data_IF_879089475353
#
_entry.id   IF_879089475353
#
_cell.length_a   1.000
_cell.length_b   1.000
_cell.length_c   1.000
_cell.angle_alpha   90.00
_cell.angle_beta   90.00
_cell.angle_gamma   90.00
#
_symmetry.space_group_name_H-M   'P 1'
#
loop_
_entity.id
_entity.type
_entity.pdbx_description
1 polymer ?
#
# COMPACT_ATOMS: atom_id res chain seq x y z
N UNK A 1 6.73 27.03 -7.67
CA UNK A 1 8.25 27.82 -8.97
C UNK A 1 9.29 27.36 -8.07
N UNK A 2 9.36 27.68 -6.61
CA UNK A 2 10.85 27.93 -5.99
C UNK A 2 11.58 26.60 -6.20
N UNK A 3 10.63 25.27 -5.61
CA UNK A 3 11.22 24.28 -5.88
C UNK A 3 11.54 23.39 -6.91
N UNK A 4 10.69 23.92 -8.01
CA UNK A 4 11.34 23.39 -9.12
C UNK A 4 12.86 23.95 -9.92
N UNK A 5 13.23 25.06 -9.29
CA UNK A 5 14.77 25.71 -9.49
C UNK A 5 15.60 24.97 -8.73
N UNK A 6 15.37 24.04 -7.46
CA UNK A 6 16.20 22.95 -6.79
C UNK A 6 16.70 21.92 -7.38
N UNK A 7 14.98 21.14 -7.94
CA UNK A 7 15.09 19.81 -8.42
C UNK A 7 15.67 19.75 -10.05
N UNK A 8 16.66 18.69 -10.56
CA UNK A 8 16.92 18.13 -11.68
C UNK A 8 15.29 16.97 -12.21
N UNK A 9 15.44 17.06 -13.64
CA UNK A 9 14.39 16.18 -14.48
C UNK A 9 14.58 14.60 -13.63
N UNK A 10 15.89 14.28 -13.24
CA UNK A 10 16.77 13.05 -12.94
C UNK A 10 15.82 12.79 -11.06
N UNK A 11 16.13 13.59 -10.60
CA UNK A 11 15.56 13.81 -9.13
C UNK A 11 13.89 14.07 -9.13
N UNK A 12 13.25 14.19 -10.10
CA UNK A 12 11.54 14.20 -10.47
C UNK A 12 11.31 12.98 -11.15
N UNK A 13 11.79 12.47 -12.03
CA UNK A 13 11.44 11.11 -12.17
C UNK A 13 11.67 9.94 -11.15
N UNK A 14 12.62 10.25 -10.27
CA UNK A 14 13.00 9.18 -9.06
C UNK A 14 11.94 9.45 -8.41
N UNK A 15 11.54 10.43 -7.69
CA UNK A 15 10.36 10.97 -7.08
C UNK A 15 9.53 10.48 -7.25
N UNK A 16 8.88 10.22 -8.40
CA UNK A 16 7.43 9.88 -9.14
C UNK A 16 7.68 8.23 -9.21
N UNK A 17 8.82 7.72 -9.36
CA UNK A 17 8.84 6.32 -9.57
C UNK A 17 8.04 5.10 -9.37
N UNK A 18 7.45 5.12 -8.18
CA UNK A 18 6.35 4.19 -7.61
C UNK A 18 5.30 4.60 -7.63
N UNK A 19 4.89 5.79 -8.15
CA UNK A 19 3.05 6.71 -8.21
C UNK A 19 2.89 7.06 -9.80
N UNK A 20 4.05 7.32 -10.59
CA UNK A 20 3.78 7.85 -11.58
C UNK A 20 4.41 6.54 -12.88
N UNK A 21 3.41 6.39 -13.79
CA UNK A 21 3.68 5.55 -15.03
C UNK A 21 5.17 6.47 -15.50
N UNK A 22 5.75 5.28 -15.83
CA UNK A 22 7.24 5.57 -16.13
C UNK A 22 7.43 5.31 -17.86
N UNK A 23 7.34 6.24 -18.45
CA UNK A 23 7.41 6.27 -19.82
C UNK A 23 8.92 6.69 -20.38
N UNK A 24 9.38 6.34 -21.43
CA UNK A 24 10.71 6.75 -21.85
C UNK A 24 10.70 8.05 -22.36
N UNK A 25 9.68 8.45 -22.57
CA UNK A 25 9.21 10.28 -22.48
C UNK A 25 7.78 10.44 -21.87
N UNK A 26 8.22 11.17 -20.85
CA UNK A 26 7.04 11.46 -19.71
C UNK A 26 6.35 12.39 -19.88
N UNK A 27 5.53 12.98 -20.10
CA UNK A 27 4.58 13.95 -19.96
C UNK A 27 4.93 15.07 -18.76
N UNK A 28 5.34 16.09 -19.49
CA UNK A 28 5.72 17.44 -18.28
C UNK A 28 4.84 16.81 -17.09
N UNK A 29 3.63 16.93 -17.37
CA UNK A 29 2.73 16.34 -15.60
C UNK A 29 3.23 14.96 -14.87
N UNK A 30 4.15 14.66 -15.83
CA UNK A 30 4.34 13.21 -14.76
C UNK A 30 5.30 13.49 -13.82
N UNK A 31 6.49 14.80 -14.44
CA UNK A 31 7.38 15.19 -13.67
C UNK A 31 7.33 16.17 -12.36
N UNK A 32 6.26 17.22 -12.93
CA UNK A 32 5.53 18.06 -11.84
C UNK A 32 4.73 17.62 -10.74
N UNK A 33 4.24 16.51 -10.88
CA UNK A 33 3.07 16.01 -9.94
C UNK A 33 3.95 15.32 -8.72
N UNK A 34 5.25 14.91 -8.71
CA UNK A 34 5.78 14.31 -7.44
C UNK A 34 6.10 15.89 -6.38
N UNK A 35 6.52 16.31 -7.42
CA UNK A 35 7.42 17.79 -6.74
C UNK A 35 5.62 18.82 -6.53
N UNK A 36 4.64 18.75 -7.15
CA UNK A 36 3.31 19.60 -6.04
C UNK A 36 2.94 18.70 -4.71
N UNK A 37 2.76 17.52 -5.02
CA UNK A 37 3.06 17.22 -3.54
C UNK A 37 3.76 16.67 -3.05
N UNK A 38 5.16 17.07 -3.02
CA UNK A 38 6.41 17.50 -2.01
C UNK A 38 6.33 18.62 -1.50
N UNK A 39 5.35 19.40 -1.56
CA UNK A 39 4.75 20.30 -1.50
C UNK A 39 3.30 20.96 -0.06
N UNK A 40 3.03 19.90 -0.24
CA UNK A 40 1.58 19.84 0.65
C UNK A 40 1.28 19.96 1.70
N UNK A 41 2.84 19.48 2.24
CA UNK A 41 2.72 19.40 3.80
C UNK A 41 3.08 20.92 4.33
N UNK A 42 3.79 22.27 3.47
CA UNK A 42 3.91 23.56 3.72
C UNK A 42 2.18 24.29 3.25
N UNK A 43 1.29 23.93 2.54
CA UNK A 43 0.72 24.10 2.02
C UNK A 43 -0.50 23.76 3.12
N UNK A 44 -0.30 22.86 3.50
CA UNK A 44 -1.75 22.53 4.75
C UNK A 44 -1.47 22.37 5.89
N UNK A 45 0.14 23.22 6.20
CA UNK A 45 0.40 23.20 7.81
C UNK A 45 0.53 22.05 8.62
N UNK A 46 0.98 21.05 7.69
CA UNK A 46 0.66 19.70 8.35
C UNK A 46 2.20 19.09 9.06
N UNK A 47 2.23 18.50 10.11
CA UNK A 47 2.68 18.31 11.18
C UNK A 47 3.22 16.97 11.05
N UNK A 48 2.05 16.36 10.49
CA UNK A 48 2.44 14.57 10.28
C UNK A 48 1.93 14.06 8.74
N UNK A 49 2.75 13.78 7.89
CA UNK A 49 1.73 13.36 6.45
C UNK A 49 2.09 12.07 6.88
N UNK A 50 1.02 11.04 6.15
CA UNK A 50 0.47 9.83 6.50
C UNK A 50 0.44 9.27 4.92
N UNK A 51 1.43 8.41 4.42
CA UNK A 51 0.89 7.50 3.18
C UNK A 51 1.62 6.35 2.94
N UNK A 52 0.72 5.33 2.26
CA UNK A 52 1.91 4.11 1.62
C UNK A 52 2.95 4.32 1.34
N UNK A 53 3.86 3.08 1.50
CA UNK A 53 4.95 3.18 1.06
C UNK A 53 5.90 3.37 -0.35
N UNK A 54 4.83 3.54 -1.26
CA UNK A 54 5.01 3.58 -2.74
C UNK A 54 5.46 5.20 -2.53
N UNK A 55 4.57 6.14 -1.50
CA UNK A 55 4.96 7.16 -1.56
C UNK A 55 6.44 8.01 -1.12
N UNK A 56 6.78 6.95 -0.70
CA UNK A 56 8.25 7.22 0.58
C UNK A 56 9.31 7.71 -0.37
N UNK A 57 9.29 8.11 -1.26
CA UNK A 57 10.60 8.41 -2.29
C UNK A 57 9.96 10.34 -2.73
N UNK A 58 8.27 10.52 -2.70
CA UNK A 58 8.12 11.72 -2.64
C UNK A 58 8.67 12.23 -1.28
N UNK A 59 8.13 11.80 -0.54
CA UNK A 59 8.36 12.48 1.26
C UNK A 59 9.90 12.94 1.42
N UNK A 60 10.94 11.68 0.49
CA UNK A 60 12.09 11.68 0.59
C UNK A 60 12.76 12.71 -0.32
N UNK A 61 12.06 13.43 -1.15
CA UNK A 61 12.24 14.44 -1.91
C UNK A 61 11.76 15.50 -1.09
N UNK A 62 10.73 16.01 -0.49
CA UNK A 62 10.49 16.99 0.34
C UNK A 62 11.07 17.05 1.16
N UNK A 63 11.22 16.54 2.25
CA UNK A 63 12.69 16.71 3.03
C UNK A 63 13.83 16.62 3.18
N UNK A 64 14.43 16.35 2.01
CA UNK A 64 15.97 16.58 1.25
C UNK A 64 15.67 18.29 0.56
N UNK A 65 14.36 18.76 0.54
CA UNK A 65 14.29 20.47 0.10
C UNK A 65 13.42 21.57 0.79
N UNK A 66 12.62 20.80 1.84
CA UNK A 66 12.16 21.78 2.38
C UNK A 66 12.47 22.69 2.98
N UNK A 67 13.59 22.75 3.54
CA UNK A 67 14.50 23.63 4.57
C UNK A 67 14.86 24.64 3.58
N UNK A 68 15.46 24.29 2.25
CA UNK A 68 16.07 25.33 1.30
C UNK A 68 14.60 26.36 0.84
N UNK A 69 13.29 26.14 1.26
CA UNK A 69 12.52 26.63 0.95
C UNK A 69 11.59 27.67 2.33
N UNK A 70 12.86 27.17 3.64
CA UNK A 70 12.42 28.42 4.62
C UNK A 70 11.21 27.50 5.51
N UNK A 71 10.58 26.45 5.35
CA UNK A 71 10.20 25.50 6.09
C UNK A 71 10.98 24.35 6.72
N UNK A 72 9.76 23.92 8.31
CA UNK A 72 10.49 22.73 8.91
C UNK A 72 10.38 21.48 8.40
N UNK A 73 10.67 20.57 8.54
CA UNK A 73 10.22 19.04 8.23
C UNK A 73 9.30 18.59 9.32
N UNK A 74 7.94 18.20 7.94
CA UNK A 74 7.46 17.54 9.18
C UNK A 74 7.54 15.94 8.94
N UNK A 75 6.87 15.18 10.28
CA UNK A 75 7.32 13.46 9.79
C UNK A 75 6.16 12.76 9.29
N UNK A 76 6.97 11.94 8.97
CA UNK A 76 6.42 11.34 7.32
C UNK A 76 5.86 9.60 8.47
N UNK A 77 4.62 8.98 8.26
CA UNK A 77 4.60 7.96 9.00
C UNK A 77 3.61 7.06 7.49
N UNK A 78 4.35 5.72 7.26
CA UNK A 78 4.04 4.97 6.12
C UNK A 78 3.94 3.62 6.31
N UNK A 79 2.73 3.19 5.68
CA UNK A 79 2.30 1.84 5.88
C UNK A 79 2.62 1.18 4.86
N UNK A 80 2.41 -0.40 4.69
CA UNK A 80 2.58 -1.48 3.85
C UNK A 80 1.33 -1.26 3.49
N UNK A 81 1.51 -1.21 1.69
CA UNK A 81 1.02 -1.36 0.43
C UNK A 81 -0.46 -2.72 0.99
N UNK A 82 -1.41 -2.69 0.97
CA UNK A 82 -2.76 -3.99 0.77
C UNK A 82 -2.40 -4.14 -0.84
N UNK A 83 -2.17 -5.76 -0.52
CA UNK A 83 -1.64 -6.11 -2.34
C UNK A 83 -3.31 -6.61 -3.33
N UNK A 84 -3.69 -6.41 -4.47
CA UNK A 84 -4.74 -6.95 -4.63
C UNK A 84 -5.44 -8.55 -4.58
N UNK A 85 -6.61 -8.84 -4.02
CA UNK A 85 -6.61 -9.72 -3.88
C UNK A 85 -6.78 -10.91 -5.24
N UNK A 86 -7.58 -9.86 -6.26
CA UNK A 86 -7.39 -11.02 -7.39
C UNK A 86 -5.73 -11.59 -8.32
N UNK A 87 -4.65 -10.31 -8.11
CA UNK A 87 -3.42 -10.78 -8.71
C UNK A 87 -2.28 -10.93 -7.42
N UNK A 88 -1.34 -11.67 -7.38
CA UNK A 88 -0.03 -12.25 -6.74
C UNK A 88 0.71 -10.52 -7.24
N UNK A 89 1.26 -10.27 -5.77
CA UNK A 89 2.57 -9.41 -5.64
C UNK A 89 1.89 -8.46 -6.36
N UNK A 90 0.63 -7.59 -7.22
CA UNK A 90 0.09 -6.71 -7.68
C UNK A 90 -0.52 -5.81 -6.35
N UNK A 91 -0.27 -4.41 -6.52
CA UNK A 91 -1.19 -3.69 -5.35
C UNK A 91 -2.74 -3.45 -5.60
N UNK A 92 -3.27 -3.51 -4.72
CA UNK A 92 -4.68 -3.11 -4.87
C UNK A 92 -4.99 -2.17 -6.01
N UNK A 93 -5.60 -1.56 -6.44
CA UNK A 93 -6.19 -0.80 -7.65
C UNK A 93 -7.78 -0.50 -7.58
N UNK A 94 -7.81 1.03 -7.76
CA UNK A 94 -9.65 1.24 -7.76
C UNK A 94 -10.14 0.77 -9.14
N UNK A 95 -9.65 -0.20 -9.97
CA UNK A 95 -9.94 -0.14 -11.33
C UNK A 95 -10.72 -1.30 -11.59
N UNK A 96 -10.16 -2.50 -10.43
CA UNK A 96 -10.20 -3.82 -10.31
C UNK A 96 -11.36 -3.93 -9.11
N UNK A 97 -12.18 -4.28 -9.43
CA UNK A 97 -13.55 -4.50 -8.44
C UNK A 97 -13.01 -6.03 -7.60
N UNK A 98 -13.04 -6.94 -8.11
CA UNK A 98 -12.46 -7.80 -7.58
C UNK A 98 -11.09 -8.35 -6.56
N UNK A 99 -10.42 -7.25 -7.25
CA UNK A 99 -9.08 -6.80 -6.61
C UNK A 99 -8.58 -5.97 -5.45
N UNK A 100 -10.04 -5.45 -4.91
CA UNK A 100 -10.26 -4.45 -3.46
C UNK A 100 -11.40 -4.75 -3.01
N UNK A 101 -11.13 -4.68 -1.58
CA UNK A 101 -12.24 -4.96 -0.53
C UNK A 101 -11.88 -3.07 -0.18
N UNK A 102 -13.03 -2.79 0.19
CA UNK A 102 -13.35 -0.97 0.18
C UNK A 102 -14.09 -1.55 1.47
N UNK A 103 -13.92 0.27 2.40
CA UNK A 103 -14.91 -0.15 3.47
C UNK A 103 -16.68 -0.40 3.45
N UNK A 104 -16.96 0.13 2.27
CA UNK A 104 -18.30 -0.01 1.75
C UNK A 104 -19.07 -0.95 1.39
N UNK A 105 -18.41 -2.32 1.25
CA UNK A 105 -18.62 -3.46 0.94
C UNK A 105 -19.49 -3.88 1.71
N UNK A 106 -20.79 -4.65 1.32
CA UNK A 106 -21.49 -5.79 1.76
C UNK A 106 -20.57 -6.36 2.63
N UNK A 107 -21.42 -7.11 3.30
CA UNK A 107 -20.53 -8.39 3.73
C UNK A 107 -20.71 -9.59 2.68
N UNK A 108 -21.65 -9.74 2.20
CA UNK A 108 -22.21 -10.50 1.13
C UNK A 108 -20.75 -10.24 0.18
N UNK A 109 -20.90 -8.98 -0.43
CA UNK A 109 -19.24 -8.56 -1.47
C UNK A 109 -18.48 -9.26 -0.96
N UNK A 110 -18.19 -8.69 0.25
CA UNK A 110 -16.20 -9.68 0.78
C UNK A 110 -16.31 -10.50 0.48
N UNK A 111 -17.47 -11.21 1.29
CA UNK A 111 -17.49 -13.10 1.10
C UNK A 111 -17.35 -13.48 -0.71
N UNK A 112 -17.76 -12.56 -1.14
CA UNK A 112 -17.95 -13.26 -2.58
C UNK A 112 -16.09 -12.78 -3.23
N UNK A 113 -15.79 -11.66 -2.68
CA UNK A 113 -14.42 -11.30 -3.06
C UNK A 113 -13.44 -11.89 -2.84
N UNK A 114 -13.43 -12.04 -1.46
CA UNK A 114 -12.43 -13.80 -0.74
C UNK A 114 -12.76 -14.83 -1.25
N UNK A 115 -14.08 -15.15 -1.63
CA UNK A 115 -13.82 -16.55 -2.49
C UNK A 115 -13.15 -16.54 -3.54
N UNK A 116 -13.27 -15.13 -4.69
CA UNK A 116 -12.30 -15.67 -5.80
C UNK A 116 -10.99 -15.27 -5.88
N UNK A 117 -10.95 -14.71 -4.76
CA UNK A 117 -9.41 -14.17 -3.93
C UNK A 117 -8.25 -15.29 -4.51
N UNK A 118 -6.98 -14.71 -5.32
CA UNK A 118 -5.90 -15.44 -5.18
C UNK A 118 -5.47 -16.13 -3.72
N UNK A 119 -5.00 -17.38 -3.63
CA UNK A 119 -4.97 -17.89 -2.48
C UNK A 119 -4.29 -19.11 -2.90
N UNK A 120 -2.77 -19.55 -3.15
CA UNK A 120 -2.36 -20.57 -3.02
C UNK A 120 -1.76 -21.40 -2.28
N UNK A 121 -2.41 -22.06 -1.68
CA UNK A 121 -1.87 -22.86 -0.33
C UNK A 121 -0.51 -23.70 -0.54
N UNK A 122 0.00 -23.19 0.81
CA UNK A 122 1.65 -23.13 1.66
C UNK A 122 2.21 -22.02 0.85
N UNK A 123 1.82 -20.92 0.21
CA UNK A 123 2.85 -20.19 0.25
C UNK A 123 2.38 -18.87 0.92
N UNK A 124 2.90 -18.76 1.15
CA UNK A 124 3.24 -16.95 2.08
C UNK A 124 3.35 -15.88 1.06
N UNK A 125 4.69 -15.89 0.29
CA UNK A 125 4.87 -14.93 -0.59
C UNK A 125 3.69 -14.31 -1.44
N UNK A 126 3.45 -13.49 -1.39
CA UNK A 126 2.61 -12.79 -2.43
C UNK A 126 1.15 -13.62 -2.70
N UNK A 127 0.96 -13.41 -1.64
CA UNK A 127 -0.62 -14.17 -1.61
C UNK A 127 -1.34 -13.02 -0.56
N UNK A 128 -2.48 -12.83 -0.92
CA UNK A 128 -3.38 -11.45 -0.61
C UNK A 128 -3.99 -12.11 0.34
N UNK A 129 -4.14 -13.19 0.64
CA UNK A 129 -5.13 -13.58 2.04
C UNK A 129 -4.44 -13.93 3.14
N UNK A 130 -2.84 -14.26 2.71
CA UNK A 130 -1.95 -13.67 3.96
C UNK A 130 -1.35 -12.64 3.99
N UNK A 131 -1.33 -12.10 3.47
CA UNK A 131 -1.25 -10.46 3.70
C UNK A 131 -2.12 -9.51 4.38
N UNK A 132 -3.66 -10.07 3.99
CA UNK A 132 -5.13 -9.45 4.42
C UNK A 132 -4.83 -10.14 5.87
N UNK A 133 -4.52 -11.24 6.30
CA UNK A 133 -4.50 -11.34 7.94
C UNK A 133 -3.53 -10.45 8.50
N UNK A 134 -1.97 -10.71 7.96
CA UNK A 134 -0.74 -10.16 8.53
C UNK A 134 -1.12 -8.64 8.24
N UNK A 135 -1.48 -7.71 7.98
CA UNK A 135 -1.65 -6.41 7.88
C UNK A 135 -3.31 -5.79 8.00
N UNK A 136 -4.13 -6.58 8.65
CA UNK A 136 -5.21 -5.82 9.36
C UNK A 136 -5.78 -6.66 10.60
N UNK A 137 -6.01 -8.19 9.99
CA UNK A 137 -6.65 -8.88 11.13
C UNK A 137 -6.30 -8.65 12.16
N UNK A 138 -5.01 -9.30 12.16
CA UNK A 138 -4.06 -9.43 13.82
C UNK A 138 -4.09 -7.97 14.12
N UNK A 139 -3.10 -7.30 13.81
CA UNK A 139 -3.23 -5.65 13.82
C UNK A 139 -4.52 -5.55 14.94
N UNK A 140 -5.53 -5.56 14.59
CA UNK A 140 -6.51 -5.72 15.00
C UNK A 140 -7.36 -6.16 16.24
N UNK A 141 -6.07 -6.78 16.39
CA UNK A 141 -6.49 -8.05 17.83
C UNK A 141 -7.64 -9.01 17.31
N UNK A 142 -7.91 -9.57 16.06
CA UNK A 142 -8.45 -10.53 16.05
C UNK A 142 -7.49 -11.66 15.81
N UNK A 143 -8.41 -12.95 15.74
CA UNK A 143 -7.99 -14.30 15.89
C UNK A 143 -8.26 -15.09 14.37
N UNK A 144 -7.84 -16.18 13.94
CA UNK A 144 -8.36 -16.46 12.73
C UNK A 144 -8.13 -18.00 12.90
N UNK A 145 -8.82 -18.74 12.70
CA UNK A 145 -8.84 -20.58 12.83
C UNK A 145 -7.89 -20.66 14.25
N UNK A 146 -8.33 -19.64 15.41
CA UNK A 146 -7.68 -20.76 16.65
C UNK A 146 -6.31 -19.99 16.77
N UNK A 147 -5.72 -19.42 15.56
CA UNK A 147 -4.24 -19.13 15.70
C UNK A 147 -4.11 -17.55 16.37
N UNK A 148 -3.47 -17.68 17.24
CA UNK A 148 -3.74 -16.50 18.60
C UNK A 148 -2.82 -15.01 17.65
N UNK A 149 -1.88 -15.50 17.03
CA UNK A 149 -0.59 -14.93 16.30
C UNK A 149 -0.38 -15.12 15.00
N UNK A 150 0.28 -14.05 14.29
CA UNK A 150 0.03 -14.53 12.98
C UNK A 150 1.20 -15.35 12.72
N UNK A 151 1.99 -15.44 13.25
CA UNK A 151 3.14 -16.44 13.12
C UNK A 151 2.30 -18.05 13.16
N UNK A 152 1.56 -18.41 14.26
CA UNK A 152 1.27 -19.64 14.37
C UNK A 152 0.03 -20.27 13.11
N UNK A 153 -0.55 -18.80 12.00
CA UNK A 153 -1.12 -19.23 11.33
C UNK A 153 -0.31 -19.37 10.24
N UNK A 154 1.17 -18.88 9.49
CA UNK A 154 2.00 -18.81 8.78
C UNK A 154 2.26 -20.61 9.19
N UNK A 155 2.60 -20.75 10.42
CA UNK A 155 3.08 -22.30 10.37
C UNK A 155 2.18 -23.16 9.77
N UNK A 156 0.74 -23.28 10.55
CA UNK A 156 -0.08 -24.26 10.21
C UNK A 156 -0.76 -24.31 8.47
N UNK A 157 -0.21 -23.07 7.83
CA UNK A 157 -0.78 -22.93 6.33
C UNK A 157 0.34 -23.11 5.92
N UNK A 158 1.74 -23.24 5.84
CA UNK A 158 3.13 -23.81 5.07
C UNK A 158 2.91 -25.64 5.64
N UNK A 159 2.62 -25.59 6.39
CA UNK A 159 2.77 -27.55 6.64
C UNK A 159 1.32 -27.98 5.97
N UNK A 160 -0.22 -27.21 5.65
CA UNK A 160 -0.97 -27.48 4.88
C UNK A 160 -1.58 -27.85 5.95
N UNK A 161 -1.87 -27.57 7.05
CA UNK A 161 -2.70 -27.90 7.95
C UNK A 161 -4.26 -26.87 7.99
N UNK A 162 -4.40 -25.74 7.50
CA UNK A 162 -5.04 -25.03 7.34
C UNK A 162 -5.52 -24.88 5.52
N UNK A 163 -6.62 -24.97 4.86
CA UNK A 163 -6.25 -24.96 3.16
C UNK A 163 -7.19 -23.58 2.81
N UNK A 164 -6.52 -23.14 1.41
CA UNK A 164 -7.20 -22.04 1.32
C UNK A 164 -8.81 -21.49 1.21
N UNK A 165 -9.68 -22.70 0.93
CA UNK A 165 -11.30 -22.10 1.44
C UNK A 165 -11.47 -21.91 3.11
N UNK A 166 -11.05 -22.83 4.08
CA UNK A 166 -11.06 -22.27 5.72
C UNK A 166 -10.19 -21.20 5.53
N UNK A 167 -9.26 -20.61 5.12
CA UNK A 167 -8.55 -18.97 5.70
C UNK A 167 -9.05 -18.60 4.80
N UNK A 168 -9.82 -18.22 3.76
CA UNK A 168 -10.81 -17.44 3.08
C UNK A 168 -12.33 -17.38 3.86
N UNK A 169 -12.86 -17.98 4.42
CA UNK A 169 -14.07 -17.89 5.23
C UNK A 169 -13.93 -17.16 6.60
N UNK A 170 -12.59 -18.04 7.09
CA UNK A 170 -12.37 -17.19 8.32
C UNK A 170 -12.06 -15.47 8.13
N UNK A 171 -11.56 -14.95 7.09
CA UNK A 171 -11.03 -13.84 7.01
C UNK A 171 -12.51 -13.01 6.46
N UNK A 172 -13.44 -13.46 6.20
CA UNK A 172 -14.99 -13.12 5.46
C UNK A 172 -15.89 -13.16 6.49
N UNK A 173 -15.58 -13.72 7.96
CA UNK A 173 -16.52 -13.35 8.95
C UNK A 173 -15.69 -12.50 10.12
#
# INVERSE_FOLDING_TARGET
LKLLAHISVSQAKKAGSDVVKQDKDPKLGNLVYPLMQAIDEILLDADIELGGLDQRKIFALSRDHIEQLGHEKCAYVMNELLPSMSKPGAKMSSSDLYGKIEFLDSKELIQEKLKKAYCVEKEVKDNPCMDLARLIVYPLGHTILECKEYSDLEKAWVEGSIYAGQLKEALAN
#
